data_IF_962269471772
#
_entry.id   IF_962269471772
#
_cell.length_a   1.000
_cell.length_b   1.000
_cell.length_c   1.000
_cell.angle_alpha   90.00
_cell.angle_beta   90.00
_cell.angle_gamma   90.00
#
_symmetry.space_group_name_H-M   'P 1'
#
loop_
_entity.id
_entity.type
_entity.pdbx_description
1 polymer ?
#
# COMPACT_ATOMS: atom_id res chain seq x y z
N UNK A 1 7.59 13.13 1.83
CA UNK A 1 6.67 12.76 3.20
C UNK A 1 5.67 11.56 2.39
N UNK A 2 5.95 10.87 2.77
CA UNK A 2 4.81 9.67 2.43
C UNK A 2 3.80 9.27 3.16
N UNK A 3 2.17 9.09 2.41
CA UNK A 3 1.18 8.71 3.38
C UNK A 3 0.64 7.22 2.19
N UNK A 4 0.57 6.40 3.20
CA UNK A 4 -0.22 4.99 3.25
C UNK A 4 -1.44 5.20 3.24
N UNK A 5 -2.17 4.53 2.26
CA UNK A 5 -3.71 4.39 1.97
C UNK A 5 -4.21 3.11 1.80
N UNK A 6 -4.64 2.07 2.15
CA UNK A 6 -5.41 1.17 1.63
C UNK A 6 -6.71 1.61 0.89
N UNK A 7 -7.32 0.68 -0.21
CA UNK A 7 -8.14 1.27 -1.18
C UNK A 7 -9.00 -0.25 -0.84
N UNK A 8 -10.33 0.00 -0.89
CA UNK A 8 -11.29 -1.87 -0.85
C UNK A 8 -12.69 -0.61 -1.08
N UNK A 9 -13.06 -1.55 -2.51
CA UNK A 9 -14.11 -1.25 -3.13
C UNK A 9 -14.09 0.72 -3.66
N UNK A 10 -13.10 1.14 -3.85
CA UNK A 10 -12.97 2.31 -4.12
C UNK A 10 -12.90 3.50 -2.97
N UNK A 11 -13.34 3.00 -1.77
CA UNK A 11 -12.99 3.52 -0.72
C UNK A 11 -11.33 3.61 0.06
N UNK A 12 -10.71 4.91 -0.15
CA UNK A 12 -9.76 5.50 0.54
C UNK A 12 -9.74 5.56 2.03
N UNK A 13 -8.69 4.36 2.94
CA UNK A 13 -8.12 4.32 3.89
C UNK A 13 -7.01 4.98 4.48
N UNK A 14 -7.12 6.01 5.37
CA UNK A 14 -5.27 6.09 5.65
C UNK A 14 -4.66 5.23 6.38
N UNK A 15 -3.59 4.82 6.31
CA UNK A 15 -3.02 3.63 7.19
C UNK A 15 -2.03 3.93 8.44
N UNK A 16 -1.37 5.53 7.55
CA UNK A 16 -0.49 6.04 8.03
C UNK A 16 0.48 7.27 7.59
N UNK A 17 1.38 8.14 8.09
CA UNK A 17 2.19 8.69 7.60
C UNK A 17 4.20 8.32 7.80
N UNK A 18 4.73 8.21 7.04
CA UNK A 18 6.22 7.81 7.17
C UNK A 18 6.95 8.82 6.62
N UNK A 19 8.11 8.94 7.11
CA UNK A 19 9.01 9.78 6.73
C UNK A 19 10.07 9.39 5.35
N UNK A 20 10.05 8.24 5.37
CA UNK A 20 10.61 7.66 4.10
C UNK A 20 9.86 6.67 3.03
N UNK A 21 10.14 6.16 2.18
CA UNK A 21 9.11 5.55 0.98
C UNK A 21 9.52 4.01 1.86
N UNK A 22 10.51 3.77 2.59
CA UNK A 22 11.01 2.02 2.65
C UNK A 22 10.14 1.94 4.40
N UNK A 23 9.69 2.36 4.98
CA UNK A 23 8.90 2.92 6.47
C UNK A 23 7.60 2.46 5.88
N UNK A 24 7.05 3.35 4.74
CA UNK A 24 5.36 2.71 4.31
C UNK A 24 5.51 1.50 3.59
N UNK A 25 6.47 1.08 3.11
CA UNK A 25 6.26 -0.07 2.27
C UNK A 25 6.49 -1.20 3.26
N UNK A 26 7.31 -0.85 4.13
CA UNK A 26 7.53 -2.06 5.30
C UNK A 26 6.29 -2.32 6.47
N UNK A 27 5.45 -1.22 6.57
CA UNK A 27 4.15 -1.05 7.23
C UNK A 27 3.17 -1.61 6.30
N UNK A 28 2.98 -1.82 5.22
CA UNK A 28 2.33 -2.12 4.19
C UNK A 28 2.26 -3.95 4.33
N UNK A 29 3.81 -4.27 4.29
CA UNK A 29 4.31 -5.35 3.62
C UNK A 29 3.41 -6.07 5.37
N UNK A 30 3.94 -5.76 6.56
CA UNK A 30 3.20 -5.89 8.05
C UNK A 30 1.32 -6.22 7.41
N UNK A 31 0.77 -5.34 7.14
CA UNK A 31 -0.17 -5.45 7.39
C UNK A 31 -0.99 -6.56 6.61
N UNK A 32 -0.36 -6.88 4.89
CA UNK A 32 -0.97 -7.53 3.90
C UNK A 32 -0.73 -9.11 4.43
N UNK A 33 0.70 -9.21 5.27
CA UNK A 33 0.62 -10.96 5.85
C UNK A 33 0.20 -10.62 7.19
N UNK A 34 -0.27 -9.53 8.00
CA UNK A 34 -1.06 -10.16 9.36
C UNK A 34 -2.78 -10.62 9.04
N UNK A 35 -3.23 -9.58 7.67
CA UNK A 35 -4.87 -9.08 7.96
C UNK A 35 -5.37 -10.10 6.63
N UNK A 36 -3.79 -10.54 5.72
CA UNK A 36 -4.25 -10.88 4.29
C UNK A 36 -4.13 -12.32 4.13
N UNK A 37 -4.59 -13.53 4.03
CA UNK A 37 -4.33 -14.54 3.57
C UNK A 37 -3.52 -14.81 2.32
N UNK A 38 -3.49 -13.60 1.34
CA UNK A 38 -2.44 -13.49 0.72
C UNK A 38 -1.01 -13.19 1.45
N UNK A 39 0.05 -13.70 0.48
CA UNK A 39 1.35 -12.89 1.23
C UNK A 39 2.45 -11.96 0.56
N UNK A 40 3.22 -10.93 0.95
CA UNK A 40 3.26 -9.93 0.37
C UNK A 40 5.20 -10.06 -0.38
N UNK A 41 5.20 -11.07 -0.88
CA UNK A 41 6.05 -11.74 -1.87
C UNK A 41 5.81 -11.35 -2.93
N UNK A 42 4.74 -11.52 -3.45
CA UNK A 42 3.93 -11.08 -4.71
C UNK A 42 3.24 -9.79 -4.70
N UNK A 43 3.92 -8.62 -4.48
CA UNK A 43 3.29 -7.18 -4.91
C UNK A 43 3.77 -6.91 -6.10
N UNK A 44 2.91 -6.86 -7.12
CA UNK A 44 3.14 -5.95 -8.32
C UNK A 44 3.09 -4.02 -7.79
N UNK A 45 4.34 -3.37 -7.85
CA UNK A 45 4.18 -2.17 -8.17
C UNK A 45 4.69 -1.36 -9.27
N UNK A 46 3.61 -0.33 -9.04
CA UNK A 46 3.53 0.64 -10.05
C UNK A 46 3.95 2.13 -9.90
N UNK A 47 4.13 2.94 -10.34
CA UNK A 47 3.70 4.57 -10.07
C UNK A 47 3.76 5.48 -11.42
N UNK A 48 2.60 6.49 -10.68
CA UNK A 48 2.09 7.64 -11.73
C UNK A 48 2.08 8.52 -11.14
N UNK A 49 3.04 9.40 -11.33
CA UNK A 49 2.64 11.09 -10.97
C UNK A 49 3.25 10.92 -9.50
N UNK A 50 2.42 10.92 -8.13
CA UNK A 50 2.76 11.44 -7.31
C UNK A 50 2.30 10.23 -6.19
N UNK A 51 2.18 9.11 -7.42
CA UNK A 51 1.62 8.15 -6.11
C UNK A 51 2.41 6.41 -6.43
N UNK A 52 2.89 5.93 -5.51
CA UNK A 52 2.84 4.83 -5.97
C UNK A 52 2.07 3.61 -5.93
N UNK A 53 1.61 3.10 -6.36
CA UNK A 53 0.39 1.68 -6.05
C UNK A 53 1.10 0.18 -6.03
N UNK A 54 0.35 -0.70 -5.05
CA UNK A 54 0.87 -1.43 -4.84
C UNK A 54 -0.35 -2.82 -4.73
N UNK A 55 -0.66 -3.45 -6.09
CA UNK A 55 -1.02 -4.30 -6.01
C UNK A 55 -0.65 -6.02 -5.59
N UNK A 56 -1.37 -6.42 -4.19
CA UNK A 56 -0.84 -7.83 -3.94
C UNK A 56 -1.58 -9.02 -4.63
N UNK A 57 -2.83 -8.76 -5.21
CA UNK A 57 -3.47 -9.68 -5.80
C UNK A 57 -4.91 -10.03 -4.85
N UNK A 58 -5.01 -9.11 -4.14
CA UNK A 58 -6.73 -8.64 -3.23
C UNK A 58 -7.28 -8.37 -4.68
N UNK A 59 -8.91 -9.07 -4.67
CA UNK A 59 -9.88 -8.67 -5.48
C UNK A 59 -10.52 -7.14 -4.98
N UNK A 60 -10.59 -5.97 -5.61
CA UNK A 60 -11.06 -4.58 -5.54
C UNK A 60 -10.51 -4.33 -4.43
N UNK A 61 -9.00 -4.34 -3.60
CA UNK A 61 -8.18 -3.78 -2.78
C UNK A 61 -6.92 -4.07 -3.41
N UNK A 62 -6.06 -2.59 -3.12
CA UNK A 62 -4.79 -2.37 -3.15
C UNK A 62 -4.16 -1.56 -2.21
N UNK A 63 -3.12 -1.21 -2.11
CA UNK A 63 -2.38 0.11 -1.33
C UNK A 63 -1.90 1.07 -2.22
N UNK A 64 -1.32 2.14 -1.69
CA UNK A 64 -1.06 4.00 -2.21
C UNK A 64 -0.59 3.96 -1.30
N UNK A 65 1.11 4.59 -2.03
CA UNK A 65 1.99 5.52 -0.90
C UNK A 65 1.55 7.02 -1.77
N UNK A 66 1.39 7.73 -1.54
CA UNK A 66 1.14 9.16 -2.06
C UNK A 66 3.18 9.84 -1.58
N UNK A 67 3.27 10.82 -2.30
CA UNK A 67 4.56 11.59 -1.93
C UNK A 67 3.84 12.65 -2.31
N UNK A 68 4.39 13.53 -1.02
CA UNK A 68 4.20 14.51 -0.61
C UNK A 68 6.08 15.62 -0.24
#
# INVERSE_FOLDING_TARGET
MYKLYFILNGKREKQGEFQTLEEAEKHMKLLIDTKSRIKSWYIRKHQQDNHIFYDYGAHNAEYIVEVV
#
